data_IF_847047253804
#
_entry.id   IF_847047253804
#
_cell.length_a   1.000
_cell.length_b   1.000
_cell.length_c   1.000
_cell.angle_alpha   90.00
_cell.angle_beta   90.00
_cell.angle_gamma   90.00
#
_symmetry.space_group_name_H-M   'P 1'
#
loop_
_entity.id
_entity.type
_entity.pdbx_description
1 polymer ?
#
# COMPACT_ATOMS: atom_id res chain seq x y z
N UNK A 1 -20.95 -1.13 -15.73
CA UNK A 1 -20.46 -1.45 -14.23
C UNK A 1 -21.01 -2.56 -14.24
N UNK A 2 -19.70 -3.43 -13.19
CA UNK A 2 -19.60 -4.66 -13.11
C UNK A 2 -20.66 -5.06 -10.79
N UNK A 3 -21.72 -4.95 -11.58
CA UNK A 3 -22.85 -5.27 -10.15
C UNK A 3 -22.23 -5.79 -9.04
N UNK A 4 -21.91 -7.20 -9.70
CA UNK A 4 -20.95 -7.92 -8.44
C UNK A 4 -19.60 -7.53 -7.70
N UNK A 5 -18.52 -7.19 -8.44
CA UNK A 5 -17.40 -6.21 -8.09
C UNK A 5 -17.86 -4.82 -7.10
N UNK A 6 -18.88 -4.37 -7.60
CA UNK A 6 -19.77 -3.17 -6.56
C UNK A 6 -20.20 -3.65 -5.11
N UNK A 7 -20.90 -4.30 -5.22
CA UNK A 7 -22.03 -5.09 -4.34
C UNK A 7 -20.85 -6.21 -3.35
N UNK A 8 -19.54 -6.80 -3.92
CA UNK A 8 -18.67 -7.13 -3.19
C UNK A 8 -17.73 -6.03 -2.61
N UNK A 9 -17.60 -5.00 -3.26
CA UNK A 9 -16.53 -3.90 -2.52
C UNK A 9 -17.76 -3.43 -0.81
N UNK A 10 -18.89 -2.81 -1.35
CA UNK A 10 -19.51 -2.54 -0.10
C UNK A 10 -19.78 -3.59 0.52
N UNK A 11 -20.08 -5.17 0.64
CA UNK A 11 -20.20 -6.24 1.35
C UNK A 11 -19.15 -6.97 1.31
N UNK A 12 -17.99 -7.46 1.45
CA UNK A 12 -16.81 -8.08 1.33
C UNK A 12 -17.30 -9.65 1.76
N UNK A 13 -18.25 -9.77 2.63
CA UNK A 13 -18.34 -10.89 3.11
C UNK A 13 -19.68 -11.26 1.91
N UNK A 14 -20.15 -11.04 1.10
CA UNK A 14 -21.41 -11.46 0.54
C UNK A 14 -20.83 -12.46 -0.54
N UNK A 15 -21.98 -13.21 -0.79
CA UNK A 15 -21.10 -14.62 -1.96
C UNK A 15 -22.30 -14.51 -2.69
N UNK A 16 -21.68 -13.16 -4.20
CA UNK A 16 -22.01 -13.20 -5.36
C UNK A 16 -23.31 -14.76 -6.15
N UNK A 17 -23.67 -16.05 -5.26
CA UNK A 17 -23.56 -17.10 -5.90
C UNK A 17 -25.03 -17.46 -5.05
N UNK A 18 -25.12 -16.90 -3.78
CA UNK A 18 -26.26 -17.63 -2.71
C UNK A 18 -26.93 -16.10 -2.04
N UNK A 19 -25.95 -14.85 -2.04
CA UNK A 19 -26.38 -13.78 -1.25
C UNK A 19 -27.36 -12.67 -2.06
N UNK A 20 -26.16 -12.16 -3.13
CA UNK A 20 -27.10 -11.67 -4.31
C UNK A 20 -27.35 -12.56 -5.64
N UNK A 21 -27.96 -12.24 -6.48
CA UNK A 21 -27.59 -12.83 -7.88
C UNK A 21 -27.33 -11.83 -8.70
N UNK A 22 -26.32 -10.90 -9.34
CA UNK A 22 -26.46 -9.72 -10.76
C UNK A 22 -26.20 -10.69 -11.73
N UNK A 23 -27.23 -10.33 -12.53
CA UNK A 23 -27.46 -10.71 -14.05
C UNK A 23 -27.45 -9.82 -15.27
N UNK A 24 -26.90 -10.12 -16.24
CA UNK A 24 -26.99 -9.43 -17.44
C UNK A 24 -27.75 -10.05 -18.47
N UNK A 25 -28.62 -9.68 -18.63
CA UNK A 25 -29.49 -10.14 -20.21
C UNK A 25 -28.92 -10.29 -21.43
N UNK A 26 -28.35 -9.07 -21.56
CA UNK A 26 -27.70 -8.78 -22.74
C UNK A 26 -27.65 -7.88 -23.62
N UNK A 27 -28.22 -7.53 -24.51
CA UNK A 27 -29.03 -6.56 -25.44
C UNK A 27 -30.12 -6.85 -25.76
N UNK A 28 -30.72 -6.29 -25.23
CA UNK A 28 -32.44 -5.98 -25.25
C UNK A 28 -32.88 -5.49 -26.72
N UNK A 29 -33.77 -6.23 -27.43
CA UNK A 29 -34.24 -5.64 -28.81
C UNK A 29 -35.82 -5.47 -28.47
N UNK A 30 -35.94 -4.21 -28.77
CA UNK A 30 -37.63 -3.42 -28.36
C UNK A 30 -37.54 -3.11 -29.99
N UNK A 31 -38.86 -3.67 -30.40
CA UNK A 31 -39.63 -3.65 -31.51
C UNK A 31 -40.54 -2.13 -31.31
N UNK A 32 -39.66 -1.27 -32.35
CA UNK A 32 -40.62 -0.28 -32.53
C UNK A 32 -41.77 -0.26 -33.41
N UNK A 33 -42.79 -0.21 -32.72
CA UNK A 33 -44.06 -0.27 -33.50
C UNK A 33 -44.70 1.18 -33.19
N UNK A 34 -44.66 2.23 -34.81
CA UNK A 34 -45.12 2.78 -34.87
C UNK A 34 -46.49 3.21 -35.19
N UNK A 35 -47.12 1.60 -35.20
CA UNK A 35 -48.72 1.64 -35.33
C UNK A 35 -49.02 0.51 -35.01
N UNK A 36 -49.89 -0.01 -33.70
CA UNK A 36 -50.67 -0.99 -33.27
C UNK A 36 -50.52 -2.14 -34.40
N UNK A 37 -49.87 -2.90 -34.49
CA UNK A 37 -49.68 -4.63 -35.04
C UNK A 37 -51.10 -5.05 -35.33
N UNK A 38 -52.24 -4.60 -35.02
CA UNK A 38 -53.40 -5.52 -36.15
C UNK A 38 -52.85 -6.09 -37.22
N UNK A 39 -51.91 -7.16 -36.43
CA UNK A 39 -51.55 -8.32 -37.30
C UNK A 39 -51.84 -9.48 -37.01
N UNK A 40 -53.13 -10.03 -36.80
CA UNK A 40 -53.71 -11.17 -36.22
C UNK A 40 -53.09 -12.56 -37.86
N UNK A 41 -52.11 -12.93 -36.74
CA UNK A 41 -51.68 -14.36 -38.07
C UNK A 41 -52.19 -15.78 -37.45
N UNK A 42 -52.42 -16.06 -38.84
CA UNK A 42 -53.07 -17.68 -38.71
C UNK A 42 -52.47 -18.47 -38.33
N UNK A 43 -52.54 -19.51 -37.61
CA UNK A 43 -51.51 -20.59 -37.68
C UNK A 43 -52.82 -21.42 -38.56
N UNK A 44 -52.30 -22.07 -40.06
CA UNK A 44 -53.29 -22.84 -40.78
C UNK A 44 -52.82 -24.03 -40.88
N UNK A 45 -52.75 -24.60 -39.41
CA UNK A 45 -53.11 -26.49 -40.12
C UNK A 45 -54.17 -27.14 -38.69
N UNK A 46 -55.46 -26.55 -39.38
CA UNK A 46 -56.59 -27.28 -39.54
C UNK A 46 -57.05 -26.99 -40.72
N UNK A 47 -57.28 -27.50 -41.62
CA UNK A 47 -58.31 -27.62 -42.63
C UNK A 47 -59.54 -27.92 -42.25
N UNK A 48 -60.48 -27.01 -42.09
CA UNK A 48 -61.75 -27.05 -41.65
C UNK A 48 -62.14 -26.38 -40.53
N UNK A 49 -61.70 -24.83 -39.66
CA UNK A 49 -61.82 -24.12 -38.75
C UNK A 49 -62.58 -23.09 -39.11
N UNK A 50 -63.64 -23.14 -38.95
CA UNK A 50 -64.81 -21.91 -38.78
C UNK A 50 -64.30 -20.84 -38.02
N UNK A 51 -64.93 -19.73 -39.28
CA UNK A 51 -64.59 -18.10 -37.95
C UNK A 51 -65.42 -17.64 -37.07
N UNK A 52 -66.34 -18.53 -36.28
CA UNK A 52 -67.49 -18.32 -35.31
C UNK A 52 -66.58 -19.08 -33.83
N UNK A 53 -65.73 -19.80 -33.97
CA UNK A 53 -64.70 -20.43 -32.69
C UNK A 53 -63.92 -19.48 -32.05
N UNK A 54 -63.89 -17.84 -32.10
CA UNK A 54 -62.83 -17.24 -31.75
C UNK A 54 -62.84 -16.96 -30.45
N UNK A 55 -61.88 -17.10 -29.32
CA UNK A 55 -62.59 -16.58 -28.20
C UNK A 55 -61.50 -15.47 -27.77
N UNK A 56 -62.53 -14.24 -27.54
CA UNK A 56 -61.70 -13.22 -27.22
C UNK A 56 -61.18 -13.14 -25.74
N UNK A 57 -60.13 -13.06 -25.15
CA UNK A 57 -59.23 -13.04 -23.90
C UNK A 57 -58.13 -13.40 -23.80
N UNK A 58 -57.20 -13.83 -24.80
CA UNK A 58 -55.71 -13.81 -24.74
C UNK A 58 -54.56 -12.77 -24.53
N UNK A 59 -54.14 -12.75 -23.18
CA UNK A 59 -52.91 -11.95 -22.92
C UNK A 59 -51.91 -12.45 -23.76
N UNK A 60 -51.13 -11.22 -24.29
CA UNK A 60 -49.92 -11.63 -24.80
C UNK A 60 -48.98 -11.77 -24.34
N UNK A 61 -47.71 -12.68 -24.07
CA UNK A 61 -46.49 -12.96 -23.45
C UNK A 61 -45.80 -12.06 -24.47
N UNK A 62 -45.34 -11.16 -24.10
CA UNK A 62 -44.08 -10.39 -25.05
C UNK A 62 -42.81 -11.91 -25.22
N UNK A 63 -42.81 -12.62 -26.15
CA UNK A 63 -41.33 -13.70 -26.15
C UNK A 63 -40.70 -13.04 -26.82
N UNK A 64 -39.29 -12.91 -26.16
CA UNK A 64 -37.76 -12.43 -26.37
C UNK A 64 -38.05 -13.29 -27.65
N UNK A 65 -37.52 -12.09 -29.23
CA UNK A 65 -37.33 -13.17 -30.19
C UNK A 65 -35.77 -13.01 -30.11
N UNK A 66 -35.27 -14.38 -30.36
CA UNK A 66 -33.57 -14.11 -31.20
C UNK A 66 -33.92 -13.23 -32.15
N UNK A 67 -32.29 -12.64 -32.95
CA UNK A 67 -31.77 -12.18 -33.87
C UNK A 67 -31.95 -13.03 -34.75
N UNK A 68 -32.15 -14.07 -34.59
CA UNK A 68 -32.28 -15.58 -35.81
C UNK A 68 -34.14 -15.39 -36.41
N UNK A 69 -34.37 -14.54 -35.69
CA UNK A 69 -36.41 -14.70 -35.60
C UNK A 69 -36.84 -12.94 -36.42
N UNK A 70 -35.90 -12.24 -36.43
CA UNK A 70 -36.02 -10.84 -36.97
C UNK A 70 -36.70 -11.00 -38.41
N UNK A 71 -37.68 -10.03 -38.90
CA UNK A 71 -38.69 -10.18 -39.77
C UNK A 71 -37.65 -9.14 -41.09
N UNK A 72 -37.60 -9.48 -41.48
CA UNK A 72 -37.58 -8.14 -42.75
C UNK A 72 -38.46 -6.45 -42.74
N UNK A 73 -38.65 -5.63 -42.74
CA UNK A 73 -39.42 -4.37 -42.56
C UNK A 73 -40.10 -4.29 -40.82
N UNK A 74 -39.31 -4.35 -40.04
CA UNK A 74 -39.81 -4.49 -38.75
C UNK A 74 -38.52 -3.66 -38.02
N UNK A 75 -38.53 -2.23 -37.59
CA UNK A 75 -37.63 -1.12 -36.28
C UNK A 75 -37.74 -1.73 -35.21
N UNK A 76 -36.32 -1.94 -35.37
CA UNK A 76 -36.18 -2.30 -33.66
C UNK A 76 -35.42 -1.57 -33.18
N UNK A 77 -35.16 -0.56 -32.30
CA UNK A 77 -34.58 -0.20 -30.80
C UNK A 77 -33.12 -1.15 -30.27
N UNK A 78 -32.05 -0.27 -30.46
CA UNK A 78 -31.16 -1.50 -29.60
C UNK A 78 -30.84 -0.31 -28.17
N UNK A 79 -31.50 -1.47 -27.24
CA UNK A 79 -31.00 -0.90 -25.70
C UNK A 79 -29.94 -1.48 -25.15
N UNK A 80 -28.74 -0.60 -24.86
CA UNK A 80 -27.96 -1.68 -24.03
C UNK A 80 -28.64 -2.16 -22.82
N UNK A 81 -28.54 -3.02 -22.39
CA UNK A 81 -28.99 -3.84 -21.20
C UNK A 81 -27.31 -3.43 -20.04
N UNK A 82 -28.97 -3.09 -18.73
CA UNK A 82 -27.76 -2.34 -17.63
C UNK A 82 -28.08 -3.62 -16.73
N UNK A 83 -26.72 -4.41 -16.37
CA UNK A 83 -27.19 -5.67 -15.46
C UNK A 83 -27.75 -4.73 -14.47
N UNK A 84 -28.56 -5.99 -13.69
CA UNK A 84 -29.47 -5.82 -12.29
C UNK A 84 -29.17 -6.90 -11.09
N UNK A 85 -29.74 -6.75 -10.24
CA UNK A 85 -29.83 -7.54 -9.05
C UNK A 85 -30.95 -8.01 -9.26
N UNK A 86 -30.91 -9.67 -8.97
CA UNK A 86 -32.11 -10.62 -9.28
C UNK A 86 -32.35 -10.94 -8.05
N UNK A 87 -31.55 -11.27 -7.62
CA UNK A 87 -31.93 -11.73 -6.36
C UNK A 87 -31.05 -10.98 -4.79
N UNK A 88 -32.02 -10.11 -3.49
CA UNK A 88 -31.11 -9.75 -2.57
C UNK A 88 -31.49 -10.81 -1.56
N UNK A 89 -30.42 -10.80 -0.62
CA UNK A 89 -30.26 -11.95 0.87
C UNK A 89 -29.34 -11.43 1.60
N UNK A 90 -28.60 -10.31 1.53
CA UNK A 90 -27.48 -10.44 1.91
C UNK A 90 -27.73 -9.40 3.32
N UNK A 91 -26.56 -10.51 4.04
CA UNK A 91 -26.63 -10.46 5.58
C UNK A 91 -26.03 -9.59 6.46
N UNK A 92 -25.90 -8.62 6.89
CA UNK A 92 -24.52 -7.71 7.97
C UNK A 92 -23.72 -9.09 8.88
N UNK A 93 -22.77 -8.23 9.38
CA UNK A 93 -21.97 -9.55 10.36
C UNK A 93 -22.51 -9.94 11.43
N UNK A 94 -24.13 -9.13 12.04
CA UNK A 94 -25.09 -9.69 13.42
C UNK A 94 -25.74 -10.40 12.69
N UNK A 95 -25.83 -10.87 11.50
CA UNK A 95 -26.72 -12.04 10.79
C UNK A 95 -28.47 -10.75 10.54
N UNK A 96 -28.20 -9.56 10.45
CA UNK A 96 -29.75 -8.87 9.72
C UNK A 96 -29.71 -8.52 8.54
N UNK A 97 -30.82 -8.57 7.71
CA UNK A 97 -31.34 -8.39 6.20
C UNK A 97 -30.38 -6.86 6.27
N UNK A 98 -29.87 -6.84 5.15
CA UNK A 98 -29.27 -5.25 4.32
C UNK A 98 -29.98 -5.04 3.48
N UNK A 99 -30.36 -3.44 3.42
CA UNK A 99 -31.06 -2.83 2.22
C UNK A 99 -30.18 -3.39 0.99
N UNK A 100 -31.10 -3.12 0.18
CA UNK A 100 -30.06 -3.12 -1.58
C UNK A 100 -29.91 -1.94 -1.56
N UNK A 101 -28.47 -1.62 -2.07
CA UNK A 101 -27.86 -0.58 -2.16
C UNK A 101 -28.73 0.01 -3.56
N UNK A 102 -28.72 1.67 -3.35
CA UNK A 102 -28.99 2.18 -4.22
C UNK A 102 -27.92 2.41 -5.75
N UNK A 103 -28.38 2.84 -6.58
CA UNK A 103 -27.54 2.49 -8.13
C UNK A 103 -26.46 4.26 -7.56
N UNK A 104 -27.16 5.21 -7.26
CA UNK A 104 -25.58 6.27 -6.72
C UNK A 104 -24.40 5.41 -6.24
N UNK A 105 -24.86 4.95 -5.08
CA UNK A 105 -23.81 3.59 -4.52
C UNK A 105 -23.50 2.90 -5.00
N UNK A 106 -23.95 2.45 -5.73
CA UNK A 106 -23.05 1.27 -6.56
C UNK A 106 -22.11 1.77 -7.61
N UNK A 107 -22.55 2.85 -8.23
CA UNK A 107 -21.68 3.58 -9.11
C UNK A 107 -20.21 4.24 -8.16
N UNK A 108 -20.68 4.95 -7.29
CA UNK A 108 -19.69 5.14 -6.53
C UNK A 108 -18.47 4.06 -5.72
N UNK A 109 -19.48 2.97 -5.26
CA UNK A 109 -18.61 1.64 -5.27
C UNK A 109 -17.40 1.40 -6.25
N UNK A 110 -18.25 1.14 -7.59
CA UNK A 110 -17.54 0.86 -8.51
C UNK A 110 -16.67 1.90 -8.99
N UNK A 111 -16.17 3.12 -9.05
CA UNK A 111 -15.58 3.70 -8.85
C UNK A 111 -14.20 3.97 -8.09
N UNK A 112 -14.65 3.80 -6.54
CA UNK A 112 -13.98 3.51 -5.77
C UNK A 112 -13.23 2.32 -5.90
N UNK A 113 -13.80 1.32 -6.31
CA UNK A 113 -13.03 -0.61 -6.49
C UNK A 113 -12.19 -0.01 -7.85
N UNK A 114 -12.63 0.66 -8.86
CA UNK A 114 -11.32 1.22 -9.69
C UNK A 114 -10.14 1.83 -9.31
N UNK A 115 -10.42 2.44 -8.40
CA UNK A 115 -9.21 3.48 -7.94
C UNK A 115 -8.35 2.83 -6.98
N UNK A 116 -9.03 1.28 -6.79
CA UNK A 116 -7.79 0.94 -5.68
C UNK A 116 -6.87 0.39 -6.92
N UNK A 117 -5.13 0.29 -6.23
CA UNK A 117 -4.33 0.05 -7.12
C UNK A 117 -5.11 -1.86 -7.09
N UNK A 118 -4.08 -2.35 -8.50
CA UNK A 118 -4.52 -3.45 -8.85
C UNK A 118 -3.51 -4.04 -7.75
N UNK A 119 -4.12 -5.63 -6.89
CA UNK A 119 -2.70 -6.21 -6.44
C UNK A 119 -1.76 -6.46 -6.94
N UNK A 120 -0.33 -5.69 -6.56
CA UNK A 120 0.57 -6.39 -6.72
C UNK A 120 0.80 -7.63 -6.91
N UNK A 121 1.29 -8.35 -8.18
CA UNK A 121 1.35 -9.67 -8.09
C UNK A 121 2.80 -9.89 -7.11
N UNK A 122 3.03 -11.38 -6.98
CA UNK A 122 3.75 -12.15 -5.66
C UNK A 122 5.50 -11.11 -6.29
N UNK A 123 5.70 -11.55 -7.89
CA UNK A 123 6.69 -10.93 -8.04
C UNK A 123 7.02 -9.24 -8.20
N UNK A 124 5.99 -8.81 -8.57
CA UNK A 124 6.61 -7.47 -8.53
C UNK A 124 6.40 -6.50 -6.58
N UNK A 125 6.28 -7.50 -5.77
CA UNK A 125 6.18 -7.74 -4.33
C UNK A 125 7.87 -7.88 -3.92
N UNK A 126 8.15 -8.90 -4.67
CA UNK A 126 9.50 -9.52 -4.86
C UNK A 126 10.45 -8.74 -5.24
N UNK A 127 10.30 -8.03 -6.29
CA UNK A 127 11.22 -6.89 -7.07
C UNK A 127 11.23 -5.56 -6.07
N UNK A 128 9.94 -4.73 -5.10
CA UNK A 128 10.31 -4.00 -4.17
C UNK A 128 11.26 -4.62 -3.09
N UNK A 129 11.11 -5.45 -2.77
CA UNK A 129 11.77 -6.22 -1.48
C UNK A 129 13.17 -5.98 -1.57
N UNK A 130 13.49 -6.36 -3.41
CA UNK A 130 14.69 -6.42 -3.56
C UNK A 130 15.84 -5.21 -3.59
N UNK A 131 14.77 -4.13 -4.33
CA UNK A 131 15.19 -3.08 -4.08
C UNK A 131 15.37 -1.89 -2.83
N UNK A 132 14.66 -2.75 -2.07
CA UNK A 132 14.58 -2.04 -0.96
C UNK A 132 15.98 -2.50 -0.13
N UNK A 133 16.47 -4.24 -0.18
CA UNK A 133 17.12 -4.98 0.52
C UNK A 133 18.63 -4.19 0.06
N UNK A 134 18.88 -3.57 -1.49
CA UNK A 134 20.25 -3.24 -2.10
C UNK A 134 20.34 -1.80 -1.71
N UNK A 135 19.01 -1.15 -1.55
CA UNK A 135 19.30 0.49 -0.84
C UNK A 135 19.75 0.46 0.60
N UNK A 136 19.05 -0.68 1.02
CA UNK A 136 19.45 -0.35 2.46
C UNK A 136 21.06 -0.98 3.31
N UNK A 137 21.28 -2.21 1.98
CA UNK A 137 22.70 -2.98 2.11
C UNK A 137 23.78 -1.47 1.61
N UNK A 138 23.68 -0.95 0.61
CA UNK A 138 23.93 0.64 0.40
C UNK A 138 24.42 1.25 1.29
N UNK A 139 23.20 1.89 1.87
CA UNK A 139 23.33 2.85 3.05
C UNK A 139 24.37 2.41 4.63
N UNK A 140 24.35 0.90 4.52
CA UNK A 140 24.67 0.24 5.80
C UNK A 140 26.52 0.20 5.39
N UNK A 141 26.71 -0.47 4.35
CA UNK A 141 28.36 -0.52 3.47
C UNK A 141 29.10 1.12 3.79
N UNK A 142 27.97 1.73 3.57
CA UNK A 142 28.31 3.47 3.27
C UNK A 142 28.57 4.13 5.11
N UNK A 143 28.14 3.44 5.88
CA UNK A 143 27.84 3.57 7.12
C UNK A 143 29.18 2.75 7.98
N UNK A 144 29.08 1.98 7.74
CA UNK A 144 30.44 1.32 8.28
C UNK A 144 32.16 2.28 7.46
N UNK A 145 31.74 2.36 6.03
CA UNK A 145 33.14 3.10 5.82
C UNK A 145 33.48 4.58 6.80
N UNK A 146 32.31 5.43 6.55
CA UNK A 146 32.06 6.69 7.75
C UNK A 146 33.13 6.39 8.89
N UNK A 147 32.67 5.62 10.05
CA UNK A 147 33.06 4.80 10.68
C UNK A 147 34.04 4.42 11.23
N UNK A 148 34.46 3.70 10.45
CA UNK A 148 36.14 3.14 10.17
C UNK A 148 36.87 4.27 9.71
N UNK A 149 36.53 5.47 9.06
CA UNK A 149 37.25 6.47 8.87
C UNK A 149 37.28 7.74 10.19
N UNK A 150 36.33 7.72 11.11
CA UNK A 150 36.10 8.00 12.23
C UNK A 150 37.10 7.44 13.33
N UNK A 151 37.31 6.24 13.13
CA UNK A 151 38.12 5.49 14.30
C UNK A 151 39.35 5.80 14.00
N UNK A 152 39.95 5.55 12.59
CA UNK A 152 41.10 5.77 11.93
C UNK A 152 41.74 7.58 12.64
N UNK A 153 41.07 8.30 12.45
CA UNK A 153 41.75 9.88 12.63
C UNK A 153 41.42 9.73 14.37
N UNK A 154 40.32 8.87 15.33
CA UNK A 154 40.65 9.00 16.76
C UNK A 154 41.61 8.82 17.25
N UNK A 155 42.10 7.38 16.22
CA UNK A 155 43.16 6.58 16.68
C UNK A 155 44.60 7.78 16.28
N UNK A 156 44.90 8.32 15.57
CA UNK A 156 45.40 8.88 15.05
C UNK A 156 45.56 10.21 16.13
N UNK A 157 44.87 11.18 16.40
CA UNK A 157 44.49 11.97 17.31
C UNK A 157 44.75 11.28 18.86
N UNK A 158 44.60 10.50 19.46
CA UNK A 158 44.75 9.41 20.58
C UNK A 158 46.76 9.38 20.69
N UNK A 159 47.08 8.95 19.52
CA UNK A 159 48.98 8.91 19.69
C UNK A 159 49.26 10.30 20.02
N UNK A 160 48.67 11.28 19.03
CA UNK A 160 49.52 12.53 19.61
C UNK A 160 49.02 13.17 20.51
N UNK A 161 48.35 12.95 21.30
CA UNK A 161 47.63 13.16 22.62
C UNK A 161 49.00 12.15 23.80
N UNK A 162 48.76 11.12 23.50
CA UNK A 162 49.60 10.14 24.19
C UNK A 162 51.54 10.49 23.85
N UNK A 163 51.74 10.79 22.96
CA UNK A 163 53.21 11.30 22.26
C UNK A 163 52.89 12.78 23.45
N UNK A 164 52.54 13.71 23.12
CA UNK A 164 52.01 14.89 24.02
C UNK A 164 52.32 14.76 25.49
N UNK A 165 51.35 14.03 26.42
CA UNK A 165 52.12 13.84 27.33
C UNK A 165 53.08 13.02 27.98
N UNK A 166 53.51 12.17 26.97
CA UNK A 166 54.32 11.69 27.46
C UNK A 166 56.03 12.63 27.52
N UNK A 167 56.07 13.56 25.99
CA UNK A 167 57.04 14.35 26.23
C UNK A 167 56.82 15.55 27.46
N UNK A 168 55.24 16.07 27.77
CA UNK A 168 55.42 16.62 28.91
C UNK A 168 55.91 15.96 30.63
N UNK A 169 55.66 14.58 30.57
CA UNK A 169 56.13 13.69 31.59
C UNK A 169 57.37 13.84 31.80
N UNK A 170 58.24 14.01 30.57
CA UNK A 170 59.86 13.68 30.74
C UNK A 170 60.60 15.02 30.95
N UNK A 171 59.65 16.15 30.34
CA UNK A 171 59.52 17.58 30.68
C UNK A 171 59.87 17.89 32.22
N UNK A 172 58.71 17.49 32.80
CA UNK A 172 58.60 17.34 34.63
C UNK A 172 59.69 16.63 35.00
N UNK A 173 60.05 15.26 34.56
CA UNK A 173 61.10 14.33 35.26
C UNK A 173 62.53 15.41 34.37
N UNK A 174 63.00 16.13 34.28
CA UNK A 174 63.72 16.99 34.04
C UNK A 174 64.12 18.52 35.10
N UNK A 175 62.80 18.79 34.97
CA UNK A 175 62.83 19.82 35.83
C UNK A 175 62.87 19.37 37.53
N UNK A 176 62.16 18.38 37.74
CA UNK A 176 61.91 18.09 39.09
C UNK A 176 63.86 17.47 39.67
N UNK A 177 64.54 16.91 38.63
CA UNK A 177 66.00 16.69 38.77
C UNK A 177 67.13 17.49 38.87
N UNK A 178 66.59 18.99 37.87
CA UNK A 178 66.93 20.06 38.33
C UNK A 178 67.01 20.68 39.55
N UNK A 179 65.73 21.19 40.04
CA UNK A 179 65.40 21.07 41.70
C UNK A 179 65.84 20.50 42.54
N UNK A 180 66.00 19.29 42.36
CA UNK A 180 66.93 18.70 43.34
C UNK A 180 68.50 18.47 43.15
N UNK A 181 68.94 19.02 42.22
CA UNK A 181 70.52 19.24 42.13
C UNK A 181 70.42 20.83 42.76
N UNK A 182 69.40 21.51 42.31
CA UNK A 182 69.64 23.18 43.13
C UNK A 182 69.39 23.27 44.92
N UNK A 183 68.08 21.94 45.21
CA UNK A 183 67.96 21.99 46.51
C UNK A 183 69.28 21.10 47.53
N UNK A 184 70.02 19.86 46.66
CA UNK A 184 71.21 20.25 47.52
C UNK A 184 72.40 20.79 47.76
N UNK A 185 72.71 21.56 46.84
CA UNK A 185 73.48 22.97 46.51
C UNK A 185 72.97 24.30 47.52
N UNK A 186 72.11 24.01 47.74
CA UNK A 186 71.51 24.88 48.54
C UNK A 186 71.61 24.54 49.93
N UNK A 187 71.47 23.67 50.46
CA UNK A 187 71.82 22.98 51.60
C UNK A 187 73.26 22.44 51.92
N UNK A 188 73.96 22.72 50.83
CA UNK A 188 75.58 22.19 51.02
C UNK A 188 76.20 24.16 51.54
N UNK A 189 75.76 25.18 51.09
CA UNK A 189 76.26 26.31 51.01
C UNK A 189 75.28 26.51 52.54
N UNK A 190 73.88 26.43 53.03
CA UNK A 190 73.58 26.34 54.47
C UNK A 190 74.92 25.93 55.29
N UNK A 191 75.03 24.35 55.12
CA UNK A 191 75.77 23.58 55.88
C UNK A 191 77.28 24.46 56.62
N UNK A 192 77.68 24.87 54.91
CA UNK A 192 78.79 26.20 55.06
C UNK A 192 78.85 27.23 55.84
N UNK A 193 77.52 27.70 55.90
CA UNK A 193 77.37 29.05 56.76
C UNK A 193 77.12 28.87 57.86
N UNK A 194 76.62 27.68 58.11
CA UNK A 194 76.00 27.42 59.54
C UNK A 194 77.84 27.18 60.23
N UNK A 195 78.46 26.41 59.77
CA UNK A 195 79.55 26.11 60.07
C UNK A 195 80.83 27.53 60.67
N UNK A 196 80.50 28.57 59.54
CA UNK A 196 80.79 29.45 59.40
C UNK A 196 80.69 30.16 61.00
N UNK A 197 79.76 30.25 61.21
CA UNK A 197 78.68 31.25 62.30
C UNK A 197 79.13 30.36 63.99
N UNK A 198 79.95 29.03 63.67
CA UNK A 198 79.65 28.22 65.08
C UNK A 198 81.11 28.83 65.45
N UNK A 199 81.88 28.73 64.60
CA UNK A 199 83.29 29.49 64.73
C UNK A 199 83.59 30.60 65.07
N UNK A 200 82.85 31.82 64.02
CA UNK A 200 83.37 33.27 64.50
C UNK A 200 82.11 33.81 65.86
N UNK A 201 81.59 32.65 66.99
CA UNK A 201 81.24 33.30 67.99
C UNK A 201 81.82 33.09 69.36
N UNK A 202 83.13 32.48 69.35
CA UNK A 202 84.18 32.26 69.78
C UNK A 202 85.12 32.80 70.05
N UNK A 203 85.07 34.27 69.55
CA UNK A 203 86.09 35.35 69.85
C UNK A 203 85.48 36.47 71.35
#
# INVERSE_FOLDING_TARGET
MNLALAIMYLYPQANPLYDFIAKDDGPMFHLIVDEHPTKQVLLPDAEGADPEDWIEGVHFEYRKKNPSEMTEGVEFEWLPSVPYIATWNVKDANGNDVPQPTEQELQAAWEAYQALPIPKTPEELEEERLQTLETNTDAALLGVADAYEQQLSASATQEEQNITAMLGLTEVYELAMLQQAVIEQLQAKIAQLEASQATGGAA
#
